data_IF_912391811302
#
_entry.id   IF_912391811302
#
_cell.length_a   1.000
_cell.length_b   1.000
_cell.length_c   1.000
_cell.angle_alpha   90.00
_cell.angle_beta   90.00
_cell.angle_gamma   90.00
#
_symmetry.space_group_name_H-M   'P 1'
#
loop_
_entity.id
_entity.type
_entity.pdbx_description
1 polymer ?
#
# COMPACT_ATOMS: atom_id res chain seq x y z
N UNK A 1 -25.53 32.16 16.19
CA UNK A 1 -25.06 30.99 16.05
C UNK A 1 -23.66 31.06 16.23
N UNK A 2 -22.75 30.82 17.59
CA UNK A 2 -21.27 29.77 17.49
C UNK A 2 -21.23 28.84 16.67
N UNK A 3 -20.22 29.21 15.55
CA UNK A 3 -19.82 27.82 15.25
C UNK A 3 -18.86 27.22 16.10
N UNK A 4 -19.22 25.67 15.99
CA UNK A 4 -18.64 25.13 16.88
C UNK A 4 -17.14 24.56 16.29
N UNK A 5 -16.10 24.64 16.95
CA UNK A 5 -14.54 25.24 15.83
C UNK A 5 -13.87 23.53 16.26
N UNK A 6 -13.99 22.62 17.35
CA UNK A 6 -13.64 21.42 17.89
C UNK A 6 -13.98 20.45 16.11
N UNK A 7 -12.80 19.78 16.03
CA UNK A 7 -12.49 18.42 15.47
C UNK A 7 -11.52 17.62 15.46
N UNK A 8 -11.63 16.45 15.73
CA UNK A 8 -10.64 15.78 15.71
C UNK A 8 -10.18 15.14 14.40
N UNK A 9 -8.86 14.48 14.17
CA UNK A 9 -7.91 14.31 13.24
C UNK A 9 -7.31 13.03 13.81
N UNK A 10 -7.96 11.77 13.51
CA UNK A 10 -7.06 10.47 13.12
C UNK A 10 -6.15 10.76 12.24
N UNK A 11 -4.46 10.40 12.15
CA UNK A 11 -3.60 10.40 11.03
C UNK A 11 -2.85 9.13 11.00
N UNK A 12 -2.93 8.99 9.82
CA UNK A 12 -1.50 7.85 10.17
C UNK A 12 -0.50 8.01 10.65
N UNK A 13 0.60 7.52 11.28
CA UNK A 13 1.80 7.24 11.57
C UNK A 13 2.58 8.05 10.44
N UNK A 14 3.66 9.06 10.82
CA UNK A 14 4.02 9.89 9.37
C UNK A 14 5.87 9.46 10.38
N UNK A 15 6.72 8.99 9.65
CA UNK A 15 8.11 9.40 9.41
C UNK A 15 8.49 9.94 8.79
N UNK A 16 9.60 11.29 9.00
CA UNK A 16 9.73 12.04 7.56
C UNK A 16 11.56 12.81 7.97
N UNK A 17 11.88 12.49 6.81
CA UNK A 17 13.21 13.23 7.03
C UNK A 17 14.22 12.04 6.05
N UNK A 18 15.50 13.25 5.79
CA UNK A 18 16.83 12.42 4.82
C UNK A 18 16.91 10.94 5.63
N UNK A 19 16.44 9.80 4.76
CA UNK A 19 16.78 8.74 4.90
C UNK A 19 16.04 7.67 6.04
N UNK A 20 15.09 8.09 6.38
CA UNK A 20 13.95 7.54 6.66
C UNK A 20 13.25 5.78 6.65
N UNK A 21 13.66 5.69 4.92
CA UNK A 21 13.17 4.89 4.07
C UNK A 21 13.69 3.51 4.55
N UNK A 22 14.99 3.50 5.26
CA UNK A 22 16.27 2.89 5.66
C UNK A 22 14.98 2.16 6.84
N UNK A 23 14.57 2.51 7.63
CA UNK A 23 13.87 1.67 8.98
C UNK A 23 13.25 0.79 8.44
N UNK A 24 12.54 1.26 7.09
CA UNK A 24 11.46 0.23 6.96
C UNK A 24 11.46 -1.34 7.24
N UNK A 25 12.76 -1.71 7.22
CA UNK A 25 12.96 -3.03 7.35
C UNK A 25 12.22 -3.53 8.91
N UNK A 26 13.12 -2.58 9.54
CA UNK A 26 12.59 -2.59 11.30
C UNK A 26 11.14 -2.23 11.46
N UNK A 27 10.35 -1.79 10.55
CA UNK A 27 8.75 -1.10 10.77
C UNK A 27 7.92 -2.71 10.42
N UNK A 28 8.73 -3.23 9.17
CA UNK A 28 7.53 -4.15 9.32
C UNK A 28 7.73 -5.25 9.90
N UNK A 29 8.94 -5.50 10.85
CA UNK A 29 9.27 -6.30 11.67
C UNK A 29 8.64 -6.28 12.88
N UNK A 30 8.74 -5.26 13.22
CA UNK A 30 7.67 -4.74 14.33
C UNK A 30 6.05 -4.83 14.22
N UNK A 31 5.49 -4.64 13.00
CA UNK A 31 4.28 -5.20 12.80
C UNK A 31 4.13 -6.49 12.33
N UNK A 32 5.28 -7.59 12.82
CA UNK A 32 5.24 -9.11 12.79
C UNK A 32 5.37 -9.09 11.49
N UNK A 33 5.03 -8.85 10.12
CA UNK A 33 5.53 -9.46 8.75
C UNK A 33 6.66 -10.36 8.81
N UNK A 34 6.54 -11.54 7.76
CA UNK A 34 7.60 -12.21 7.53
C UNK A 34 7.68 -12.52 6.05
N UNK A 35 6.50 -11.97 4.98
CA UNK A 35 6.47 -12.27 3.70
C UNK A 35 5.58 -10.60 3.34
N UNK A 36 6.36 -10.07 2.59
CA UNK A 36 5.68 -9.26 2.35
C UNK A 36 5.63 -8.58 0.05
N UNK A 37 4.55 -8.09 0.00
CA UNK A 37 4.42 -7.79 -1.72
C UNK A 37 5.16 -6.13 -1.35
N UNK A 38 5.92 -5.47 -2.52
CA UNK A 38 6.50 -4.46 -2.38
C UNK A 38 5.94 -4.21 -3.78
N UNK A 39 4.78 -3.25 -3.81
CA UNK A 39 4.37 -2.40 -4.96
C UNK A 39 4.68 -1.32 -5.68
N UNK A 40 5.04 -1.20 -6.49
CA UNK A 40 5.54 0.14 -7.50
C UNK A 40 5.38 -0.32 -9.06
N UNK A 41 5.46 1.20 -9.66
CA UNK A 41 5.49 1.23 -11.09
C UNK A 41 6.83 0.86 -12.09
N UNK A 42 6.97 0.68 -13.31
CA UNK A 42 8.46 -0.02 -14.01
C UNK A 42 9.32 0.70 -13.79
N UNK A 43 9.29 2.59 -13.88
CA UNK A 43 10.03 3.41 -13.85
C UNK A 43 10.66 3.39 -12.42
N UNK A 44 9.38 3.52 -11.46
CA UNK A 44 10.08 4.02 -10.03
C UNK A 44 11.17 2.01 -9.56
N UNK A 45 10.79 1.61 -10.14
CA UNK A 45 11.48 0.05 -10.29
C UNK A 45 12.61 0.20 -9.82
N UNK A 46 13.03 0.79 -10.78
CA UNK A 46 14.64 1.15 -11.18
C UNK A 46 15.25 1.97 -9.96
N UNK A 47 14.49 3.13 -9.34
CA UNK A 47 15.10 3.83 -8.52
C UNK A 47 15.88 3.40 -7.23
N UNK A 48 16.90 3.92 -6.69
CA UNK A 48 17.30 4.30 -5.39
C UNK A 48 16.04 3.80 -3.85
N UNK A 49 15.04 4.05 -4.18
CA UNK A 49 14.25 3.75 -3.03
C UNK A 49 13.90 3.13 -2.71
N UNK A 50 13.46 1.74 -4.16
CA UNK A 50 13.05 0.81 -4.20
C UNK A 50 14.08 -0.09 -3.46
N UNK A 51 15.25 0.33 -4.53
CA UNK A 51 16.34 -0.77 -4.14
C UNK A 51 16.68 -0.52 -2.27
N UNK A 52 16.81 0.64 -1.46
CA UNK A 52 16.54 0.83 -0.48
C UNK A 52 15.76 -0.30 0.78
N UNK A 53 14.49 0.07 0.43
CA UNK A 53 13.37 -0.73 0.56
C UNK A 53 13.83 -2.08 0.65
N UNK A 54 13.97 -3.11 -0.90
CA UNK A 54 14.79 -4.06 -0.49
C UNK A 54 15.65 -4.79 0.52
N UNK A 55 16.57 -4.04 0.35
CA UNK A 55 17.83 -4.32 1.26
C UNK A 55 17.62 -4.08 2.66
N UNK A 56 16.64 -3.05 3.28
CA UNK A 56 16.36 -3.04 4.40
C UNK A 56 15.60 -4.10 5.10
N UNK A 57 14.07 -4.74 3.58
CA UNK A 57 13.71 -5.97 4.29
C UNK A 57 14.21 -7.32 4.34
N UNK A 58 15.58 -7.22 3.43
CA UNK A 58 16.32 -8.06 3.42
C UNK A 58 17.62 -8.38 4.79
N UNK A 59 17.65 -7.21 4.92
CA UNK A 59 18.64 -7.04 6.24
C UNK A 59 17.69 -7.71 7.55
N UNK A 60 16.79 -7.67 7.92
CA UNK A 60 16.16 -8.33 8.75
C UNK A 60 15.02 -9.43 8.46
N UNK A 61 15.98 -10.70 7.70
CA UNK A 61 15.08 -11.55 6.54
C UNK A 61 13.76 -11.22 6.33
N UNK A 62 12.74 -10.38 6.55
CA UNK A 62 11.87 -9.98 5.36
C UNK A 62 11.81 -10.87 4.20
N UNK A 63 11.39 -11.95 3.48
CA UNK A 63 10.79 -12.35 2.43
C UNK A 63 9.88 -10.82 1.51
N UNK A 64 10.57 -10.32 0.70
CA UNK A 64 10.49 -9.49 0.00
C UNK A 64 9.78 -9.46 -1.89
N UNK A 65 8.94 -9.70 -1.96
CA UNK A 65 8.49 -9.78 -3.12
C UNK A 65 7.91 -8.37 -4.33
N UNK A 66 8.49 -8.26 -4.87
CA UNK A 66 8.50 -7.07 -6.01
C UNK A 66 7.10 -7.05 -7.08
N UNK A 67 6.25 -6.06 -6.59
CA UNK A 67 5.25 -6.40 -7.83
C UNK A 67 5.77 -4.93 -8.59
N UNK A 68 6.29 -4.96 -9.67
CA UNK A 68 6.16 -3.44 -10.46
C UNK A 68 5.85 -3.28 -11.67
N UNK A 69 4.68 -4.01 -11.74
CA UNK A 69 3.62 -3.96 -12.67
C UNK A 69 2.29 -2.60 -12.97
N UNK A 70 2.67 -2.19 -11.59
CA UNK A 70 1.45 -0.65 -11.61
C UNK A 70 1.39 0.04 -12.67
N UNK A 71 0.35 0.40 -13.07
CA UNK A 71 0.03 1.55 -14.25
C UNK A 71 -0.23 2.67 -13.93
N UNK A 72 0.21 3.86 -14.31
CA UNK A 72 -0.44 5.09 -13.93
C UNK A 72 -1.98 4.98 -14.84
N UNK A 73 -2.90 5.70 -13.89
CA UNK A 73 -4.17 5.43 -14.33
C UNK A 73 -4.64 4.18 -14.29
N UNK A 74 -4.77 3.45 -13.09
CA UNK A 74 -4.87 2.19 -12.54
C UNK A 74 -6.28 1.47 -13.40
N UNK A 75 -6.54 0.50 -14.59
CA UNK A 75 -7.48 0.28 -14.85
C UNK A 75 -8.09 -1.18 -13.92
N UNK A 76 -9.00 -1.52 -13.97
CA UNK A 76 -10.11 -2.66 -13.14
C UNK A 76 -8.68 -4.19 -13.59
N UNK A 77 -8.72 -4.09 -15.00
CA UNK A 77 -7.16 -5.15 -15.16
C UNK A 77 -6.29 -5.44 -14.27
N UNK A 78 -5.65 -4.01 -14.56
CA UNK A 78 -4.19 -3.80 -13.57
C UNK A 78 -4.35 -4.19 -12.21
N UNK A 79 -5.43 -3.52 -11.89
CA UNK A 79 -6.04 -3.73 -10.45
C UNK A 79 -6.13 -5.48 -9.97
N UNK A 80 -6.93 -6.23 -11.17
CA UNK A 80 -6.99 -7.68 -10.74
C UNK A 80 -5.93 -7.92 -10.64
N UNK A 81 -5.00 -7.79 -11.72
CA UNK A 81 -3.60 -8.38 -11.95
C UNK A 81 -3.24 -8.35 -10.71
N UNK A 82 -2.73 -7.12 -9.88
CA UNK A 82 -2.22 -7.18 -8.70
C UNK A 82 -3.01 -7.32 -7.53
N UNK A 83 -4.51 -7.78 -7.02
CA UNK A 83 -5.21 -8.20 -6.86
C UNK A 83 -5.23 -10.35 -6.68
N UNK A 84 -5.16 -10.36 -7.94
CA UNK A 84 -4.44 -12.07 -8.13
C UNK A 84 -2.85 -12.45 -8.02
N UNK A 85 -2.26 -11.10 -8.10
CA UNK A 85 -1.18 -11.72 -7.78
C UNK A 85 -0.44 -12.13 -5.70
N UNK A 86 -1.70 -11.20 -5.28
CA UNK A 86 -1.69 -10.51 -3.34
C UNK A 86 -2.43 -12.02 -3.30
N UNK A 87 -3.39 -12.36 -4.22
CA UNK A 87 -3.85 -13.99 -3.29
C UNK A 87 -2.72 -15.17 -3.55
N UNK A 88 -2.19 -15.12 -4.75
CA UNK A 88 -1.02 -16.46 -4.79
C UNK A 88 -0.07 -16.11 -4.06
N UNK A 89 0.15 -15.03 -3.80
CA UNK A 89 1.64 -14.67 -2.63
C UNK A 89 1.20 -14.99 -1.39
N UNK A 90 0.11 -15.36 -0.96
CA UNK A 90 0.10 -15.16 0.47
C UNK A 90 0.53 -14.14 1.46
N UNK A 91 0.47 -13.28 0.97
CA UNK A 91 1.87 -11.90 1.65
C UNK A 91 1.34 -11.63 3.15
N UNK A 92 1.84 -11.36 3.99
CA UNK A 92 1.22 -10.56 5.32
C UNK A 92 2.32 -9.36 5.65
N UNK A 93 2.36 -8.71 4.66
CA UNK A 93 2.16 -7.27 4.91
C UNK A 93 2.50 -6.57 3.28
N UNK A 94 2.18 -5.30 3.41
CA UNK A 94 2.62 -4.61 1.78
C UNK A 94 3.20 -3.46 2.04
N UNK A 95 4.13 -2.76 1.18
CA UNK A 95 5.14 -1.49 1.09
C UNK A 95 4.40 -1.30 -0.32
N UNK A 96 3.84 -0.24 -0.34
CA UNK A 96 3.73 0.81 -1.67
C UNK A 96 5.66 1.31 -2.10
N UNK A 97 5.62 1.67 -3.22
CA UNK A 97 6.61 2.53 -3.41
C UNK A 97 6.85 3.46 -4.43
N UNK A 98 6.39 4.62 -4.72
CA UNK A 98 5.45 5.16 -5.59
C UNK A 98 4.37 6.80 -5.10
N UNK A 99 4.03 6.80 -6.60
CA UNK A 99 2.52 8.13 -6.34
C UNK A 99 1.47 7.47 -5.81
N UNK A 100 0.41 8.19 -6.12
CA UNK A 100 -1.01 7.30 -5.83
C UNK A 100 -1.32 6.13 -6.37
N UNK A 101 -0.71 6.29 -7.53
CA UNK A 101 -0.87 4.90 -8.61
C UNK A 101 -0.89 3.85 -7.83
N UNK A 102 -0.08 3.46 -7.32
CA UNK A 102 1.11 2.16 -6.73
C UNK A 102 0.66 2.05 -5.71
N UNK A 103 0.14 3.40 -4.55
CA UNK A 103 -0.51 3.25 -3.14
C UNK A 103 -2.12 2.74 -3.75
N UNK A 104 -2.79 3.32 -4.33
CA UNK A 104 -3.97 2.73 -4.45
C UNK A 104 -4.10 1.05 -5.14
N UNK A 105 -2.87 0.51 -5.58
CA UNK A 105 -3.01 -0.89 -5.67
C UNK A 105 -2.59 -1.49 -4.88
N UNK A 106 -1.48 -1.09 -3.94
CA UNK A 106 -1.35 -1.85 -3.05
C UNK A 106 -2.65 -2.29 -1.67
N UNK A 107 -3.15 -0.74 -1.82
CA UNK A 107 -4.77 -0.68 -1.31
C UNK A 107 -5.54 -1.93 -1.73
N UNK A 108 -5.78 -1.81 -2.57
CA UNK A 108 -6.81 -2.91 -3.52
C UNK A 108 -6.17 -4.25 -3.30
N UNK A 109 -4.51 -4.47 -3.40
CA UNK A 109 -4.38 -6.25 -3.32
C UNK A 109 -4.77 -6.21 -2.20
N UNK A 110 -4.37 -5.56 -1.39
CA UNK A 110 -4.22 -5.59 0.50
C UNK A 110 -5.85 -6.59 0.70
N UNK A 111 -6.96 -5.41 0.31
CA UNK A 111 -8.27 -5.00 0.03
C UNK A 111 -8.98 -6.81 0.41
N UNK A 112 -8.55 -6.92 -1.16
CA UNK A 112 -9.03 -7.93 -1.91
C UNK A 112 -8.49 -9.53 -1.56
N UNK A 113 -7.48 -9.33 -1.26
CA UNK A 113 -6.50 -10.61 -0.84
C UNK A 113 -6.59 -10.89 0.42
N UNK A 114 -7.29 -9.95 1.21
CA UNK A 114 -7.75 -9.95 2.51
C UNK A 114 -9.10 -10.74 3.31
N UNK A 115 -9.82 -10.30 1.88
CA UNK A 115 -11.02 -10.11 1.80
C UNK A 115 -11.74 -10.23 0.68
N UNK A 116 -11.74 -11.55 -0.41
CA UNK A 116 -11.97 -12.08 -1.23
C UNK A 116 -13.69 -11.91 -1.49
N UNK A 117 -14.05 -10.63 -3.07
CA UNK A 117 -15.22 -10.42 -2.81
C UNK A 117 -15.03 -10.31 -4.91
N UNK A 118 -16.43 -9.97 -5.14
CA UNK A 118 -16.21 -9.41 -6.10
C UNK A 118 -15.68 -7.84 -6.88
N UNK A 119 -14.84 -7.90 -7.41
CA UNK A 119 -14.32 -6.43 -7.18
C UNK A 119 -14.73 -5.23 -7.63
N UNK A 120 -16.39 -5.08 -7.50
CA UNK A 120 -17.03 -4.33 -7.26
C UNK A 120 -17.78 -4.12 -5.87
N UNK A 121 -17.51 -4.95 -5.43
CA UNK A 121 -18.37 -5.14 -3.75
C UNK A 121 -17.41 -4.07 -3.15
N UNK A 122 -16.87 -3.45 -3.01
CA UNK A 122 -16.08 -2.32 -2.00
C UNK A 122 -16.09 -1.43 -2.33
N UNK A 123 -15.88 -1.26 -4.24
CA UNK A 123 -16.06 0.32 -4.84
C UNK A 123 -17.41 0.86 -4.25
N UNK A 124 -17.19 2.44 -4.02
CA UNK A 124 -18.40 3.27 -3.92
C UNK A 124 -19.20 2.99 -4.65
N UNK A 125 -21.03 3.34 -4.52
CA UNK A 125 -22.19 3.85 -6.07
C UNK A 125 -21.58 5.20 -6.33
N UNK A 126 -21.38 5.52 -7.92
CA UNK A 126 -22.72 4.82 -8.49
C UNK A 126 -22.08 3.40 -8.76
N UNK A 127 -20.54 3.18 -9.11
CA UNK A 127 -20.29 2.58 -9.64
C UNK A 127 -20.01 0.91 -9.20
N UNK A 128 -20.11 1.10 -8.19
CA UNK A 128 -19.85 -0.80 -7.14
C UNK A 128 -21.25 -0.73 -6.11
N UNK A 129 -21.16 -1.66 -5.43
CA UNK A 129 -21.95 -2.18 -3.85
C UNK A 129 -21.91 -1.25 -3.00
N UNK A 130 -20.90 -1.02 -2.45
CA UNK A 130 -20.38 0.55 -1.62
C UNK A 130 -20.51 -0.63 -0.37
N UNK A 131 -20.43 -2.02 -0.24
CA UNK A 131 -19.98 -2.66 1.23
C UNK A 131 -19.08 -2.18 1.87
N UNK A 132 -19.20 -2.13 2.80
CA UNK A 132 -18.12 -1.99 4.25
C UNK A 132 -17.12 -3.40 4.53
N UNK A 133 -15.98 -2.47 4.45
CA UNK A 133 -15.15 -3.42 4.36
C UNK A 133 -15.25 -4.76 5.69
N UNK A 134 -14.76 -5.79 5.82
CA UNK A 134 -15.37 -6.05 7.32
C UNK A 134 -15.08 -6.34 8.40
N UNK A 135 -13.56 -5.93 8.50
CA UNK A 135 -12.61 -5.63 9.47
C UNK A 135 -11.64 -4.91 8.66
N UNK A 136 -10.13 -5.16 10.03
CA UNK A 136 -8.53 -4.62 9.77
C UNK A 136 -8.37 -5.29 8.06
N UNK A 137 -7.49 -4.82 7.80
CA UNK A 137 -6.78 -5.42 6.74
C UNK A 137 -4.64 -5.80 6.68
N UNK A 138 -4.07 -6.14 6.46
CA UNK A 138 -3.26 -6.56 6.97
C UNK A 138 -1.85 -4.93 6.51
N UNK A 139 -1.32 -5.14 7.66
CA UNK A 139 -0.25 -3.92 7.99
C UNK A 139 0.38 -3.32 6.10
N UNK A 140 -0.14 -2.09 5.95
CA UNK A 140 0.21 -1.55 4.73
C UNK A 140 1.14 -0.22 5.11
N UNK A 141 2.54 -0.29 4.00
CA UNK A 141 3.34 0.96 4.76
C UNK A 141 3.44 1.83 3.19
N UNK A 142 3.10 2.92 3.43
CA UNK A 142 3.57 3.86 1.92
C UNK A 142 4.82 4.61 2.13
N UNK A 143 5.72 4.84 0.93
CA UNK A 143 7.17 5.33 0.97
C UNK A 143 6.93 6.10 -0.38
N UNK A 144 6.45 7.04 -0.25
CA UNK A 144 5.45 8.04 -1.73
C UNK A 144 7.31 8.64 -2.51
N UNK A 145 7.16 8.50 -3.36
CA UNK A 145 8.05 9.29 -4.23
C UNK A 145 8.00 10.83 -5.00
N UNK A 146 6.62 11.20 -4.87
CA UNK A 146 5.96 12.58 -5.54
C UNK A 146 5.35 13.09 -4.57
N UNK A 147 5.92 14.46 -4.60
CA UNK A 147 5.03 15.83 -3.21
C UNK A 147 4.02 16.24 -4.06
N UNK A 148 2.51 15.09 -4.23
CA UNK A 148 1.16 14.86 -4.43
C UNK A 148 0.24 14.69 -3.81
N UNK A 149 -0.57 13.55 -4.31
CA UNK A 149 -1.73 13.10 -3.97
C UNK A 149 -1.87 12.77 -2.48
N UNK A 150 -1.46 12.98 -1.61
CA UNK A 150 -1.57 12.58 -0.28
C UNK A 150 -2.04 11.23 0.54
N UNK A 151 -1.93 10.35 -0.55
CA UNK A 151 -2.37 8.67 -1.23
C UNK A 151 -2.04 8.12 0.26
N UNK A 152 -0.81 8.56 0.68
CA UNK A 152 -0.28 7.88 2.13
C UNK A 152 -1.06 8.00 3.12
N UNK A 153 -1.56 8.80 3.46
CA UNK A 153 -2.81 9.70 4.72
C UNK A 153 -4.41 8.90 4.25
N UNK A 154 -4.71 8.64 3.23
CA UNK A 154 -6.01 8.23 2.65
C UNK A 154 -6.41 6.78 3.02
#
# INVERSE_FOLDING_TARGET
MQHETAFTMDTSSIKYGPGVTREIGSDMANLGCKRVMVVTDPRVAKLEPVAVVLDALRAVGIDAVLYDQTRVEPTDQSFKHAIDFAKAGNFDGYIAVGGGSSMDTAKAANLYATYPADFLTYVNPPIGKGQPVPGPVKPLIAVPTTAGTGSETT
#
